data_IF_094734118312
#
_entry.id   IF_094734118312
#
_cell.length_a   1.000
_cell.length_b   1.000
_cell.length_c   1.000
_cell.angle_alpha   90.00
_cell.angle_beta   90.00
_cell.angle_gamma   90.00
#
_symmetry.space_group_name_H-M   'P 1'
#
loop_
_entity.id
_entity.type
_entity.pdbx_description
1 polymer ?
#
# COMPACT_ATOMS: atom_id res chain seq x y z
N UNK A 1 6.61 10.88 -11.75
CA UNK A 1 7.49 11.59 -10.61
C UNK A 1 6.43 11.27 -9.91
N UNK A 2 6.69 10.65 -8.02
CA UNK A 2 6.20 10.05 -6.64
C UNK A 2 5.75 11.61 -6.44
N UNK A 3 4.27 11.73 -6.04
CA UNK A 3 3.73 13.22 -5.52
C UNK A 3 3.50 12.51 -4.00
N UNK A 4 3.01 13.20 -3.19
CA UNK A 4 2.21 13.28 -2.08
C UNK A 4 0.75 13.06 -2.47
N UNK A 5 -0.30 12.57 -2.00
CA UNK A 5 -1.82 12.41 -2.00
C UNK A 5 -2.03 13.07 -1.15
N UNK A 6 -2.95 14.52 -1.64
CA UNK A 6 -4.02 15.31 -0.86
C UNK A 6 -4.84 14.31 -0.10
N UNK A 7 -6.07 13.24 -0.77
CA UNK A 7 -7.30 13.03 -0.82
C UNK A 7 -6.68 11.59 -0.42
N UNK A 8 -6.28 10.84 -1.12
CA UNK A 8 -6.07 9.37 -1.15
C UNK A 8 -5.41 8.39 0.31
N UNK A 9 -5.68 9.08 1.38
CA UNK A 9 -5.07 8.61 2.64
C UNK A 9 -5.21 7.15 3.24
N UNK A 10 -6.05 6.73 2.75
CA UNK A 10 -6.27 5.13 3.59
C UNK A 10 -6.56 4.43 2.73
N UNK A 11 -6.89 2.92 2.46
CA UNK A 11 -7.15 2.16 1.46
C UNK A 11 -7.39 0.88 1.94
N UNK A 12 -8.32 -0.25 1.51
CA UNK A 12 -8.12 -1.75 1.56
C UNK A 12 -8.20 -2.11 0.67
N UNK A 13 -7.12 -3.35 0.66
CA UNK A 13 -7.08 -4.05 -0.32
C UNK A 13 -8.24 -5.34 -0.77
N UNK A 14 -8.61 -4.57 -1.82
CA UNK A 14 -9.44 -5.60 -3.11
C UNK A 14 -8.99 -7.09 -3.38
N UNK A 15 -8.25 -6.89 -3.49
CA UNK A 15 -7.26 -8.65 -3.98
C UNK A 15 -6.09 -8.44 -3.30
N UNK A 16 -5.56 -9.33 -3.63
CA UNK A 16 -4.23 -10.19 -2.80
C UNK A 16 -3.41 -9.48 -4.10
N UNK A 17 -2.22 -9.10 -3.41
CA UNK A 17 -1.12 -9.02 -4.45
C UNK A 17 0.13 -9.11 -3.93
N UNK A 18 1.39 -9.84 -4.77
CA UNK A 18 2.46 -11.05 -4.45
C UNK A 18 3.11 -10.50 -5.16
N UNK A 19 3.27 -9.26 -5.87
CA UNK A 19 4.02 -8.73 -6.85
C UNK A 19 5.91 -9.03 -6.60
N UNK A 20 6.68 -9.41 -7.85
CA UNK A 20 7.83 -9.83 -7.40
C UNK A 20 8.56 -8.19 -7.82
N UNK A 21 7.75 -7.37 -7.10
CA UNK A 21 8.65 -6.14 -7.51
C UNK A 21 9.07 -5.17 -6.23
N UNK A 22 10.83 -4.33 -6.74
CA UNK A 22 11.25 -4.54 -5.35
C UNK A 22 10.83 -3.41 -4.51
N UNK A 23 10.77 -3.50 -3.28
CA UNK A 23 10.01 -3.23 -2.07
C UNK A 23 8.91 -3.00 -2.69
N UNK A 24 8.14 -3.58 -2.92
CA UNK A 24 6.53 -3.56 -3.46
C UNK A 24 5.94 -4.21 -1.74
N UNK A 25 4.92 -3.97 -1.27
CA UNK A 25 4.07 -4.51 -0.45
C UNK A 25 3.55 -5.24 -0.48
N UNK A 26 3.79 -6.76 0.22
CA UNK A 26 2.59 -7.58 -0.02
C UNK A 26 1.37 -7.35 0.76
N UNK A 27 -0.08 -7.52 -0.32
CA UNK A 27 -1.29 -7.55 0.67
C UNK A 27 -1.87 -8.51 0.60
N UNK A 28 -2.59 -8.45 1.25
CA UNK A 28 -3.75 -9.90 1.36
C UNK A 28 -5.65 -8.78 1.41
N UNK A 29 -6.12 -9.67 0.84
CA UNK A 29 -7.75 -9.10 0.59
C UNK A 29 -8.15 -8.64 2.24
N UNK A 30 -8.74 -7.84 2.24
CA UNK A 30 -9.43 -6.69 3.18
C UNK A 30 -7.88 -5.92 4.19
N UNK A 31 -7.09 -6.22 4.12
CA UNK A 31 -5.98 -5.75 4.47
C UNK A 31 -6.04 -4.27 4.23
N UNK A 32 -5.88 -3.10 5.37
CA UNK A 32 -5.93 -2.01 5.44
C UNK A 32 -4.53 -1.40 4.97
N UNK A 33 -4.35 -0.06 4.19
CA UNK A 33 -2.95 0.62 4.01
C UNK A 33 -3.00 2.35 4.32
N UNK A 34 -2.16 2.50 4.55
CA UNK A 34 -2.30 3.92 4.45
C UNK A 34 -1.16 4.32 2.94
N UNK A 35 -2.03 5.43 2.54
CA UNK A 35 -1.29 6.00 1.24
C UNK A 35 -0.50 7.46 1.81
N UNK A 36 0.59 7.36 1.33
CA UNK A 36 1.30 8.45 1.26
C UNK A 36 1.79 9.35 0.18
N UNK A 37 2.23 8.80 -1.21
CA UNK A 37 2.46 9.20 -2.10
C UNK A 37 1.73 8.16 -3.47
N UNK A 38 1.65 8.60 -4.90
CA UNK A 38 1.14 8.45 -5.99
C UNK A 38 2.01 8.71 -6.97
N UNK A 39 2.07 7.50 -8.21
CA UNK A 39 2.81 7.48 -9.22
C UNK A 39 2.18 6.72 -10.49
N UNK A 40 1.60 7.41 -11.40
CA UNK A 40 0.85 6.60 -12.53
C UNK A 40 0.50 5.24 -12.27
N UNK A 41 -0.73 5.38 -11.61
CA UNK A 41 -1.33 4.25 -11.04
C UNK A 41 -0.52 3.42 -9.82
N UNK A 42 0.56 3.63 -9.49
CA UNK A 42 1.26 3.10 -8.09
C UNK A 42 0.78 4.21 -6.63
N UNK A 43 0.51 3.44 -5.91
CA UNK A 43 0.61 4.28 -5.12
C UNK A 43 1.79 3.57 -3.46
N UNK A 44 2.72 4.49 -3.14
CA UNK A 44 3.28 3.92 -1.97
C UNK A 44 3.04 4.39 -0.58
N UNK A 45 3.14 3.90 0.86
CA UNK A 45 2.23 3.42 1.56
C UNK A 45 2.96 1.98 2.27
N UNK A 46 2.33 2.05 3.51
CA UNK A 46 2.95 0.66 4.54
C UNK A 46 1.44 0.22 4.79
N UNK A 47 1.28 -0.95 5.08
CA UNK A 47 0.37 -1.58 6.06
C UNK A 47 -0.05 -1.25 6.96
N UNK A 48 -1.11 -0.67 7.45
CA UNK A 48 -1.81 0.15 9.03
C UNK A 48 -1.95 -1.34 9.94
N UNK A 49 -1.87 -2.63 9.49
CA UNK A 49 -1.77 -3.95 10.69
C UNK A 49 0.28 -4.03 10.58
N UNK A 50 0.56 -3.94 12.00
CA UNK A 50 2.15 -4.27 12.74
C UNK A 50 2.47 -5.60 11.41
N UNK A 51 3.42 -5.93 10.73
CA UNK A 51 3.84 -6.86 10.77
C UNK A 51 4.30 -7.75 12.32
N UNK A 52 3.60 -8.55 12.55
CA UNK A 52 3.87 -9.57 13.93
C UNK A 52 4.95 -9.34 13.70
N UNK A 53 5.87 -8.69 14.90
CA UNK A 53 7.36 -9.11 14.97
C UNK A 53 7.04 -10.51 15.42
N UNK A 54 7.67 -11.52 15.03
CA UNK A 54 8.08 -12.69 15.72
C UNK A 54 9.31 -12.38 16.18
#
# INVERSE_FOLDING_TARGET
MWTPTEEEKFGVAICSFRGSVPQGLVLEIGETVQILEKCEGWYRGFATKKPTIK
#
